data_IF_382084105821
#
_entry.id   IF_382084105821
#
_cell.length_a   1.000
_cell.length_b   1.000
_cell.length_c   1.000
_cell.angle_alpha   90.00
_cell.angle_beta   90.00
_cell.angle_gamma   90.00
#
_symmetry.space_group_name_H-M   'P 1'
#
loop_
_entity.id
_entity.type
_entity.pdbx_description
1 polymer ?
#
# COMPACT_ATOMS: atom_id res chain seq x y z
N UNK A 1 -2.72 -83.56 11.60
CA UNK A 1 -2.80 -83.96 12.88
C UNK A 1 -1.52 -83.20 12.90
N UNK A 2 -1.68 -81.44 13.11
CA UNK A 2 -1.30 -80.78 14.59
C UNK A 2 -0.11 -80.92 15.20
N UNK A 3 0.95 -80.54 15.02
CA UNK A 3 1.96 -79.80 15.71
C UNK A 3 2.11 -78.86 16.48
N UNK A 4 1.36 -78.12 16.93
CA UNK A 4 1.47 -76.44 17.42
C UNK A 4 2.89 -75.91 17.82
N UNK A 5 3.55 -75.11 17.33
CA UNK A 5 4.61 -74.17 17.51
C UNK A 5 4.24 -73.86 18.51
N UNK A 6 5.06 -73.29 19.93
CA UNK A 6 4.87 -71.95 21.04
C UNK A 6 5.70 -70.85 20.51
N UNK A 7 5.28 -70.24 21.05
CA UNK A 7 5.75 -68.76 20.97
C UNK A 7 6.83 -68.13 22.14
N UNK A 8 7.69 -67.85 21.39
CA UNK A 8 8.74 -67.20 22.27
C UNK A 8 8.16 -65.39 22.64
N UNK A 9 8.02 -65.31 23.85
CA UNK A 9 7.91 -64.38 24.52
C UNK A 9 9.40 -63.54 24.56
N UNK A 10 9.24 -62.56 24.06
CA UNK A 10 10.41 -61.20 23.72
C UNK A 10 10.41 -60.75 24.96
N UNK A 11 10.98 -60.72 26.03
CA UNK A 11 11.21 -60.22 26.91
C UNK A 11 11.78 -58.67 26.97
N UNK A 12 11.12 -57.48 26.79
CA UNK A 12 11.58 -56.24 26.27
C UNK A 12 12.17 -55.64 28.07
N UNK A 13 12.97 -55.92 28.07
CA UNK A 13 13.59 -54.90 28.85
C UNK A 13 13.02 -53.31 29.04
N UNK A 14 12.81 -52.94 30.25
CA UNK A 14 12.03 -52.02 30.14
C UNK A 14 13.68 -51.41 30.82
N UNK A 15 14.42 -50.43 29.85
CA UNK A 15 15.28 -49.85 30.13
C UNK A 15 14.94 -48.82 30.78
N UNK A 16 14.56 -48.56 32.43
CA UNK A 16 14.48 -47.53 32.91
C UNK A 16 15.33 -46.23 32.61
N UNK A 17 15.57 -45.65 32.01
CA UNK A 17 16.49 -44.02 31.69
C UNK A 17 15.91 -43.30 32.60
N UNK A 18 17.42 -43.13 33.49
CA UNK A 18 17.23 -41.96 34.54
C UNK A 18 16.95 -40.79 34.03
N UNK A 19 16.37 -39.89 34.91
CA UNK A 19 15.89 -38.79 34.21
C UNK A 19 16.74 -37.58 34.71
N UNK A 20 17.03 -36.79 33.41
CA UNK A 20 17.82 -35.68 33.47
C UNK A 20 17.58 -34.19 34.56
N UNK A 21 18.09 -34.02 35.15
CA UNK A 21 17.29 -33.20 36.18
C UNK A 21 18.41 -31.71 36.63
N UNK A 22 18.10 -30.82 36.57
CA UNK A 22 18.82 -29.41 36.78
C UNK A 22 19.02 -28.69 38.03
N UNK A 23 20.45 -28.86 38.63
CA UNK A 23 20.53 -28.39 40.12
C UNK A 23 21.07 -26.67 39.89
N UNK A 24 21.10 -26.00 40.52
CA UNK A 24 21.56 -24.81 41.39
C UNK A 24 21.52 -24.04 39.68
N UNK A 25 19.84 -23.77 38.91
CA UNK A 25 19.94 -22.99 37.80
C UNK A 25 19.69 -21.18 38.16
N UNK A 26 21.12 -20.62 37.87
CA UNK A 26 20.62 -19.46 38.66
C UNK A 26 21.34 -18.21 37.29
N UNK A 27 20.50 -17.34 37.32
CA UNK A 27 20.63 -15.93 36.24
C UNK A 27 20.88 -14.63 36.63
N UNK A 28 21.87 -13.98 35.88
CA UNK A 28 22.09 -12.85 36.61
C UNK A 28 22.07 -12.00 35.45
N UNK A 29 21.47 -10.38 35.58
CA UNK A 29 21.37 -9.50 34.69
C UNK A 29 22.38 -8.63 35.09
N UNK A 30 23.42 -8.56 34.16
CA UNK A 30 24.62 -7.35 33.85
C UNK A 30 23.92 -5.84 33.76
N UNK A 31 24.15 -4.83 33.93
CA UNK A 31 24.35 -3.50 32.80
C UNK A 31 25.53 -3.64 32.36
N UNK A 32 25.59 -2.71 31.39
CA UNK A 32 26.72 -2.23 30.15
C UNK A 32 28.01 -2.17 31.09
N UNK A 33 27.40 -1.27 32.59
CA UNK A 33 29.17 -0.91 33.18
C UNK A 33 29.10 -2.39 34.54
N UNK A 34 28.61 -3.24 33.93
CA UNK A 34 28.92 -4.76 34.75
C UNK A 34 28.29 -4.64 36.08
N UNK A 35 27.45 -3.70 36.56
CA UNK A 35 27.37 -3.57 37.29
C UNK A 35 26.26 -4.65 37.96
N UNK A 36 25.34 -5.51 39.04
CA UNK A 36 24.87 -6.16 38.75
C UNK A 36 23.23 -6.20 39.14
N UNK A 37 22.16 -5.78 38.38
CA UNK A 37 20.65 -5.35 38.59
C UNK A 37 20.02 -6.41 38.75
N UNK A 38 20.05 -7.59 38.53
CA UNK A 38 19.02 -8.38 39.54
C UNK A 38 19.74 -9.95 39.43
N UNK A 39 19.76 -10.53 40.10
CA UNK A 39 20.77 -12.07 39.99
C UNK A 39 19.90 -13.11 41.13
N UNK A 40 18.97 -13.98 40.85
CA UNK A 40 18.21 -14.77 41.59
C UNK A 40 18.72 -16.30 41.26
N UNK A 41 18.30 -17.76 41.94
CA UNK A 41 18.16 -18.71 41.79
C UNK A 41 16.68 -19.42 41.17
N UNK A 42 17.01 -19.96 40.32
CA UNK A 42 15.88 -20.52 39.88
C UNK A 42 14.95 -21.54 40.61
N UNK A 43 14.14 -21.64 40.93
CA UNK A 43 13.31 -22.25 41.64
C UNK A 43 12.41 -23.56 40.17
N UNK A 44 12.92 -24.62 40.04
CA UNK A 44 12.34 -25.75 39.03
C UNK A 44 10.65 -25.56 39.06
N UNK A 45 10.00 -25.49 40.47
CA UNK A 45 8.53 -25.69 40.67
C UNK A 45 7.69 -24.40 40.40
N UNK A 46 8.54 -23.39 40.53
CA UNK A 46 8.02 -21.86 40.67
C UNK A 46 8.65 -21.20 39.65
N UNK A 47 7.92 -20.82 38.72
CA UNK A 47 8.94 -19.51 38.13
C UNK A 47 9.03 -18.27 38.01
N UNK A 48 10.00 -18.17 38.32
CA UNK A 48 10.31 -16.67 38.88
C UNK A 48 9.16 -15.59 37.61
N UNK A 49 9.41 -13.67 38.54
CA UNK A 49 8.98 -12.79 37.83
C UNK A 49 9.70 -12.43 36.57
N UNK A 50 9.02 -12.26 35.61
CA UNK A 50 9.52 -11.83 34.04
C UNK A 50 10.79 -10.78 34.04
N UNK A 51 11.71 -11.32 33.22
CA UNK A 51 13.01 -10.76 33.18
C UNK A 51 13.00 -9.31 32.13
N UNK A 52 13.06 -8.41 32.24
CA UNK A 52 13.28 -7.68 31.50
C UNK A 52 14.74 -7.32 31.17
N UNK A 53 14.69 -6.86 30.13
CA UNK A 53 16.68 -6.55 29.39
C UNK A 53 16.40 -5.31 28.20
N UNK A 54 17.40 -4.66 28.91
CA UNK A 54 17.89 -3.36 27.95
C UNK A 54 18.55 -4.20 26.92
N UNK A 55 18.63 -2.22 25.74
CA UNK A 55 19.60 -2.74 24.85
C UNK A 55 20.76 -2.89 24.37
N UNK A 56 21.49 -2.55 26.01
CA UNK A 56 22.95 -2.78 26.56
C UNK A 56 23.14 -3.76 27.83
N UNK A 57 22.66 -4.89 28.13
CA UNK A 57 22.20 -5.40 29.34
C UNK A 57 23.08 -6.79 28.52
N UNK A 58 23.63 -7.36 29.64
CA UNK A 58 24.14 -9.04 29.72
C UNK A 58 23.13 -9.92 30.49
N UNK A 59 22.63 -11.03 29.88
CA UNK A 59 21.98 -11.82 30.82
C UNK A 59 22.63 -13.35 30.70
N UNK A 60 23.34 -13.52 32.00
CA UNK A 60 24.33 -14.86 32.22
C UNK A 60 23.19 -15.46 32.89
N UNK A 61 23.17 -17.09 32.87
CA UNK A 61 22.45 -18.18 32.71
C UNK A 61 23.61 -19.02 33.29
N UNK A 62 23.45 -19.66 34.40
CA UNK A 62 24.36 -20.61 35.01
C UNK A 62 23.85 -21.98 35.28
N UNK A 63 24.05 -22.71 35.10
CA UNK A 63 23.11 -24.36 35.59
C UNK A 63 24.12 -25.39 35.60
N UNK A 64 23.67 -26.66 36.25
CA UNK A 64 24.56 -28.12 36.19
C UNK A 64 23.20 -28.91 36.72
N UNK A 65 23.85 -29.89 34.81
CA UNK A 65 22.80 -31.16 34.75
C UNK A 65 23.54 -31.86 35.66
N UNK A 66 22.59 -32.77 36.09
CA UNK A 66 22.72 -34.35 36.83
C UNK A 66 21.47 -35.15 36.55
N UNK A 67 21.69 -36.96 36.53
CA UNK A 67 21.44 -37.79 36.72
C UNK A 67 20.21 -37.60 38.03
N UNK A 68 18.95 -37.61 37.76
CA UNK A 68 18.49 -37.09 38.83
C UNK A 68 18.15 -38.85 40.25
N UNK A 69 18.75 -39.87 39.47
CA UNK A 69 18.97 -41.22 40.39
C UNK A 69 19.88 -40.93 41.07
N UNK A 70 21.26 -40.17 40.95
CA UNK A 70 22.73 -40.49 41.46
C UNK A 70 23.31 -39.22 42.11
N UNK A 71 22.62 -37.54 41.59
CA UNK A 71 23.35 -36.28 41.69
C UNK A 71 24.69 -36.33 40.58
N UNK A 72 25.15 -37.26 40.44
CA UNK A 72 26.25 -37.10 39.37
C UNK A 72 26.17 -36.06 38.26
N UNK A 73 27.14 -35.44 37.98
CA UNK A 73 27.16 -34.43 36.64
C UNK A 73 27.00 -34.74 35.62
N UNK A 74 26.25 -34.70 34.69
CA UNK A 74 26.11 -35.68 33.71
C UNK A 74 26.37 -34.52 32.17
N UNK A 75 27.22 -34.97 30.98
CA UNK A 75 27.24 -34.25 29.87
C UNK A 75 26.30 -35.32 29.12
N UNK A 76 24.94 -34.11 28.63
CA UNK A 76 24.17 -34.54 27.81
C UNK A 76 24.66 -34.37 26.26
N UNK A 77 24.47 -35.24 25.16
CA UNK A 77 24.40 -34.83 23.45
C UNK A 77 24.03 -33.83 23.57
N UNK A 78 23.00 -33.36 23.87
CA UNK A 78 22.01 -32.26 23.35
C UNK A 78 21.60 -31.02 24.36
N UNK A 79 21.93 -30.02 24.43
CA UNK A 79 21.74 -28.91 25.28
C UNK A 79 21.47 -27.45 24.69
N UNK A 80 20.89 -27.13 24.33
CA UNK A 80 19.33 -25.92 23.67
C UNK A 80 19.33 -25.22 24.32
N UNK A 81 19.19 -23.89 24.22
CA UNK A 81 18.07 -22.93 24.73
C UNK A 81 17.06 -22.21 24.08
N UNK A 82 15.72 -22.57 24.25
CA UNK A 82 14.65 -22.14 23.32
C UNK A 82 14.20 -21.11 23.71
N UNK A 83 14.20 -19.69 22.91
CA UNK A 83 13.67 -18.61 22.88
C UNK A 83 12.07 -18.88 21.99
N UNK A 84 10.69 -18.68 22.60
CA UNK A 84 9.65 -19.17 21.59
C UNK A 84 8.98 -17.68 21.93
N UNK A 85 8.98 -17.27 21.13
CA UNK A 85 7.45 -16.25 21.09
C UNK A 85 5.95 -16.86 20.77
N UNK A 86 4.86 -16.25 21.35
CA UNK A 86 3.85 -17.17 21.75
C UNK A 86 2.70 -16.28 20.23
N UNK A 87 3.25 -15.50 19.98
CA UNK A 87 2.40 -14.32 19.16
C UNK A 87 2.18 -14.74 18.03
N UNK A 88 3.67 -14.39 17.43
CA UNK A 88 4.28 -15.03 16.35
C UNK A 88 4.48 -16.49 15.69
N UNK A 89 4.56 -17.42 16.84
CA UNK A 89 5.07 -18.75 17.07
C UNK A 89 6.84 -18.67 16.37
N UNK A 90 7.36 -17.98 15.80
CA UNK A 90 8.48 -18.08 15.81
C UNK A 90 9.50 -18.34 17.18
N UNK A 91 10.92 -19.35 16.72
CA UNK A 91 11.53 -19.53 17.71
C UNK A 91 13.28 -19.77 17.42
N UNK A 92 13.80 -19.01 18.23
CA UNK A 92 15.02 -19.08 18.46
C UNK A 92 15.80 -20.24 18.99
N UNK A 93 16.79 -20.69 18.28
CA UNK A 93 17.39 -21.98 19.03
C UNK A 93 19.02 -21.84 19.49
N UNK A 94 19.64 -21.79 20.67
CA UNK A 94 20.43 -20.93 20.79
C UNK A 94 21.75 -22.97 21.51
N UNK A 95 22.72 -23.20 20.61
CA UNK A 95 23.29 -24.15 21.61
C UNK A 95 23.82 -23.42 22.69
N UNK A 96 23.82 -24.65 24.09
CA UNK A 96 24.46 -24.13 25.20
C UNK A 96 25.27 -25.61 25.21
N UNK A 97 27.09 -24.86 25.42
CA UNK A 97 28.22 -26.35 25.68
C UNK A 97 28.17 -26.41 27.11
N UNK A 98 28.02 -27.38 27.61
CA UNK A 98 28.07 -27.94 28.89
C UNK A 98 29.38 -29.13 29.01
N UNK A 99 29.93 -28.30 30.28
CA UNK A 99 31.57 -29.27 30.93
C UNK A 99 31.52 -31.10 30.98
N UNK A 100 32.25 -31.67 31.72
CA UNK A 100 31.90 -32.96 31.47
C UNK A 100 31.54 -33.29 32.59
N UNK A 101 31.69 -32.04 33.97
CA UNK A 101 31.08 -32.17 35.09
C UNK A 101 29.53 -32.29 34.83
N UNK A 102 28.45 -31.71 33.72
CA UNK A 102 27.95 -31.13 33.81
C UNK A 102 26.92 -29.76 34.34
N UNK A 103 28.48 -28.35 33.95
CA UNK A 103 28.26 -27.43 34.56
C UNK A 103 27.85 -26.51 33.17
N UNK A 104 26.94 -25.72 33.23
CA UNK A 104 27.25 -24.78 31.63
C UNK A 104 26.91 -23.76 31.88
N UNK A 105 27.38 -22.92 31.35
CA UNK A 105 27.46 -21.16 31.14
C UNK A 105 26.88 -20.60 29.66
N UNK A 106 25.85 -19.59 29.72
CA UNK A 106 25.23 -18.98 28.98
C UNK A 106 25.50 -17.48 29.16
N UNK A 107 25.76 -16.66 28.40
CA UNK A 107 25.77 -15.47 28.41
C UNK A 107 25.50 -14.84 27.04
N UNK A 108 24.28 -13.83 26.84
CA UNK A 108 23.86 -13.16 26.19
C UNK A 108 23.63 -11.85 26.40
N UNK A 109 24.40 -11.19 25.61
CA UNK A 109 24.56 -9.63 25.59
C UNK A 109 23.98 -9.39 24.25
N UNK A 110 22.82 -8.33 24.51
CA UNK A 110 21.80 -7.26 23.77
C UNK A 110 22.84 -6.44 22.93
N UNK A 111 23.92 -6.02 23.60
CA UNK A 111 24.71 -4.97 22.31
C UNK A 111 24.88 -5.37 21.34
N UNK A 112 24.99 -7.08 20.99
CA UNK A 112 25.16 -8.02 19.98
C UNK A 112 24.14 -8.64 19.59
N UNK A 113 23.12 -8.90 20.14
CA UNK A 113 22.21 -9.99 20.14
C UNK A 113 22.85 -10.89 18.96
N UNK A 114 22.22 -12.15 18.96
CA UNK A 114 22.51 -13.40 18.35
C UNK A 114 21.62 -13.34 17.16
N UNK A 115 22.08 -13.36 15.93
CA UNK A 115 21.28 -13.56 14.86
C UNK A 115 20.22 -15.03 15.31
N UNK A 116 19.78 -15.72 15.90
CA UNK A 116 19.41 -16.76 16.33
C UNK A 116 18.29 -16.74 16.87
N UNK A 117 18.06 -15.17 17.35
CA UNK A 117 16.65 -14.39 18.84
C UNK A 117 15.70 -14.58 17.52
N UNK A 118 14.77 -15.19 18.06
CA UNK A 118 13.27 -14.55 16.83
C UNK A 118 13.17 -13.01 16.75
N UNK A 119 12.40 -12.27 16.36
CA UNK A 119 12.40 -10.65 15.79
C UNK A 119 10.90 -10.85 17.39
N UNK A 120 12.07 -9.82 18.29
CA UNK A 120 10.93 -9.46 19.59
C UNK A 120 9.76 -8.70 19.64
N UNK A 121 8.51 -8.69 19.35
CA UNK A 121 7.73 -7.80 19.65
C UNK A 121 7.72 -7.23 21.16
N UNK A 122 6.84 -6.43 21.45
CA UNK A 122 6.26 -6.31 23.19
C UNK A 122 5.91 -7.31 23.55
N UNK A 123 5.49 -8.81 23.27
CA UNK A 123 5.33 -9.58 24.00
C UNK A 123 6.70 -10.31 25.07
N UNK A 124 6.65 -11.19 25.97
CA UNK A 124 7.37 -12.14 26.88
C UNK A 124 7.88 -13.21 25.82
N UNK A 125 9.58 -13.58 25.46
CA UNK A 125 9.81 -14.82 25.07
C UNK A 125 9.99 -15.89 26.16
N UNK A 126 9.24 -16.80 26.18
CA UNK A 126 9.18 -18.11 26.75
C UNK A 126 10.83 -18.80 26.70
N UNK A 127 11.34 -18.84 27.78
CA UNK A 127 12.88 -19.04 27.88
C UNK A 127 12.64 -20.72 27.91
N UNK A 128 13.25 -21.80 27.23
CA UNK A 128 13.09 -23.35 27.34
C UNK A 128 14.46 -23.88 27.40
N UNK A 129 14.78 -24.64 28.80
CA UNK A 129 16.18 -25.41 28.30
C UNK A 129 15.57 -27.28 27.91
N UNK A 130 15.81 -27.46 26.55
CA UNK A 130 16.19 -28.63 26.28
C UNK A 130 17.37 -29.30 26.44
N UNK A 131 16.80 -30.78 26.89
CA UNK A 131 18.12 -31.52 27.17
C UNK A 131 17.68 -33.44 26.59
N UNK A 132 19.24 -33.90 25.80
CA UNK A 132 19.02 -35.10 25.35
C UNK A 132 20.00 -35.19 25.28
N UNK A 133 20.02 -36.98 25.55
CA UNK A 133 21.42 -38.01 25.49
C UNK A 133 20.54 -39.35 25.08
N UNK A 134 21.39 -40.01 25.04
CA UNK A 134 20.99 -41.36 24.44
C UNK A 134 20.93 -42.40 25.31
N UNK A 135 21.14 -41.87 26.54
CA UNK A 135 21.16 -42.65 27.66
C UNK A 135 19.88 -42.17 28.75
N UNK A 136 19.69 -41.06 28.86
CA UNK A 136 18.56 -40.65 29.96
C UNK A 136 17.16 -39.93 29.04
N UNK A 137 16.51 -39.82 29.86
CA UNK A 137 15.27 -39.62 28.98
C UNK A 137 15.33 -37.82 28.70
N UNK A 138 14.79 -37.70 27.61
CA UNK A 138 14.92 -35.77 27.38
C UNK A 138 14.14 -35.46 28.17
N UNK A 139 14.44 -34.01 28.60
CA UNK A 139 13.61 -33.21 29.16
C UNK A 139 14.11 -31.70 28.66
N UNK A 140 12.31 -31.34 28.76
CA UNK A 140 12.01 -29.56 28.72
C UNK A 140 11.63 -28.97 29.74
N UNK A 141 12.33 -28.16 30.35
CA UNK A 141 12.40 -27.41 30.71
C UNK A 141 12.24 -25.92 31.33
N UNK A 142 10.81 -25.40 31.57
CA UNK A 142 10.88 -23.75 31.26
C UNK A 142 10.96 -23.16 32.27
N UNK A 143 12.10 -22.21 32.07
CA UNK A 143 13.02 -21.55 32.79
C UNK A 143 12.37 -20.31 33.96
N UNK A 144 11.86 -18.98 32.48
CA UNK A 144 11.39 -17.85 33.08
C UNK A 144 10.90 -17.28 31.60
N UNK A 145 9.95 -16.11 31.48
CA UNK A 145 9.77 -15.09 30.48
C UNK A 145 10.88 -14.21 30.76
N UNK A 146 11.09 -13.37 29.48
CA UNK A 146 12.28 -12.42 28.89
C UNK A 146 11.43 -11.55 27.81
N UNK A 147 11.23 -10.34 28.34
CA UNK A 147 11.49 -9.03 27.13
C UNK A 147 12.58 -8.59 27.38
N UNK A 148 12.19 -8.84 25.58
CA UNK A 148 13.68 -7.63 25.26
C UNK A 148 12.98 -6.48 24.51
N UNK A 149 14.17 -5.67 23.96
CA UNK A 149 13.99 -4.41 23.38
C UNK A 149 12.91 -4.89 21.86
N UNK A 150 12.42 -4.06 21.49
CA UNK A 150 11.88 -4.70 20.19
C UNK A 150 13.03 -4.56 18.90
N UNK A 151 13.46 -5.46 18.34
CA UNK A 151 14.37 -5.51 17.40
C UNK A 151 13.81 -5.37 16.07
N UNK A 152 14.79 -4.99 15.04
CA UNK A 152 14.25 -5.25 13.64
C UNK A 152 13.09 -5.98 13.65
N UNK A 153 12.57 -5.63 12.27
CA UNK A 153 12.00 -7.20 11.75
C UNK A 153 13.02 -8.35 10.94
N UNK A 154 11.87 -9.39 10.81
CA UNK A 154 12.91 -10.13 10.12
C UNK A 154 13.35 -9.80 8.62
N UNK A 155 14.49 -10.16 8.20
CA UNK A 155 15.01 -10.16 7.08
C UNK A 155 14.02 -10.43 5.89
N UNK A 156 13.34 -9.76 5.55
CA UNK A 156 12.20 -9.88 4.46
C UNK A 156 12.99 -10.78 2.92
N UNK A 157 12.62 -11.84 2.77
CA UNK A 157 13.14 -12.46 1.55
C UNK A 157 12.44 -12.05 0.49
N UNK A 158 13.13 -11.54 -0.59
CA UNK A 158 12.89 -11.18 -2.07
C UNK A 158 11.63 -10.89 -2.60
N UNK A 159 11.53 -12.51 -2.70
CA UNK A 159 10.56 -13.00 -3.36
C UNK A 159 8.98 -13.05 -2.08
N UNK A 160 8.97 -13.00 -1.04
CA UNK A 160 8.17 -12.51 -0.16
C UNK A 160 7.01 -12.11 -0.28
N UNK A 161 7.41 -11.06 -0.97
CA UNK A 161 6.02 -10.10 -1.91
C UNK A 161 5.19 -10.85 -2.62
N UNK A 162 5.80 -11.55 -3.15
CA UNK A 162 5.11 -12.83 -4.79
C UNK A 162 4.37 -13.44 -4.39
N UNK A 163 4.13 -13.92 -3.01
CA UNK A 163 3.57 -14.47 -2.42
C UNK A 163 2.09 -14.33 -1.10
N UNK A 164 2.10 -12.57 -1.57
CA UNK A 164 0.76 -12.26 -1.05
C UNK A 164 0.03 -11.43 -2.26
N UNK A 165 -0.93 -11.19 -1.58
CA UNK A 165 -2.21 -10.78 -2.17
C UNK A 165 -1.73 -9.14 -2.45
N UNK A 166 -1.42 -8.64 -3.60
CA UNK A 166 -1.08 -7.51 -3.74
C UNK A 166 -1.95 -6.18 -3.30
N UNK A 167 -1.59 -5.16 -3.71
CA UNK A 167 -2.80 -4.37 -2.91
C UNK A 167 -3.54 -3.66 -4.53
N UNK A 168 -4.50 -3.25 -4.49
CA UNK A 168 -5.22 -2.61 -5.78
C UNK A 168 -5.06 -1.72 -6.00
N UNK A 169 -4.76 -1.21 -7.45
CA UNK A 169 -4.47 -0.32 -8.31
C UNK A 169 -5.39 0.57 -8.85
N UNK A 170 -5.62 1.80 -8.27
CA UNK A 170 -6.43 2.61 -8.91
C UNK A 170 -6.29 3.66 -10.27
N UNK A 171 -7.01 3.91 -11.58
CA UNK A 171 -6.57 4.47 -12.17
C UNK A 171 -6.94 5.95 -11.47
N UNK A 172 -6.01 7.20 -12.06
CA UNK A 172 -6.55 8.52 -11.24
C UNK A 172 -6.65 9.44 -12.59
N UNK A 173 -7.75 9.69 -13.20
CA UNK A 173 -8.26 10.53 -14.24
C UNK A 173 -7.98 12.29 -14.39
N UNK A 174 -7.60 12.44 -15.23
CA UNK A 174 -7.56 14.28 -14.82
C UNK A 174 -8.36 14.77 -13.78
N UNK A 175 -8.24 15.78 -13.41
CA UNK A 175 -9.29 16.28 -12.55
C UNK A 175 -10.06 17.55 -13.72
N UNK A 176 -11.80 17.47 -13.57
CA UNK A 176 -12.30 18.80 -15.11
C UNK A 176 -11.51 19.85 -14.75
N UNK A 177 -11.17 20.93 -16.27
CA UNK A 177 -10.75 22.12 -16.28
C UNK A 177 -11.76 23.37 -15.40
N UNK A 178 -11.06 23.55 -14.32
CA UNK A 178 -11.88 24.66 -13.78
C UNK A 178 -12.56 25.76 -14.75
N UNK A 179 -13.99 26.01 -14.83
CA UNK A 179 -14.90 26.78 -15.80
C UNK A 179 -14.81 28.26 -14.97
N UNK A 180 -14.96 29.64 -15.56
CA UNK A 180 -15.31 30.80 -14.78
C UNK A 180 -16.91 30.73 -14.67
N UNK A 181 -17.22 31.98 -13.35
CA UNK A 181 -18.43 31.81 -13.12
C UNK A 181 -19.29 32.39 -14.08
N UNK A 182 -20.57 31.77 -14.30
CA UNK A 182 -21.54 32.16 -15.46
C UNK A 182 -22.12 33.75 -15.34
N UNK A 183 -22.09 34.26 -13.96
CA UNK A 183 -22.04 35.86 -14.36
C UNK A 183 -21.16 36.56 -14.92
N UNK A 184 -20.31 35.99 -14.59
CA UNK A 184 -19.07 37.25 -15.28
C UNK A 184 -18.78 36.78 -16.71
N UNK A 185 -18.83 35.69 -17.73
CA UNK A 185 -19.06 35.19 -18.81
C UNK A 185 -20.48 36.18 -19.07
N UNK A 186 -21.35 36.03 -18.71
CA UNK A 186 -23.11 36.81 -18.86
C UNK A 186 -22.70 38.49 -18.78
N UNK A 187 -22.00 38.84 -18.32
CA UNK A 187 -21.34 40.68 -18.22
C UNK A 187 -20.67 40.84 -19.36
N UNK A 188 -19.57 40.06 -19.38
CA UNK A 188 -18.47 40.60 -20.73
C UNK A 188 -19.52 39.83 -22.01
N UNK A 189 -19.99 38.92 -22.15
CA UNK A 189 -21.11 38.37 -23.22
C UNK A 189 -22.20 40.02 -23.48
N UNK A 190 -22.67 40.76 -22.59
CA UNK A 190 -23.30 42.02 -22.59
C UNK A 190 -22.19 43.25 -23.53
N UNK A 191 -21.45 42.87 -22.76
CA UNK A 191 -20.55 44.27 -23.24
C UNK A 191 -20.25 43.81 -24.51
N UNK A 192 -19.82 42.72 -25.32
CA UNK A 192 -19.81 42.27 -26.48
C UNK A 192 -20.78 42.87 -27.71
N UNK A 193 -22.14 42.60 -26.77
CA UNK A 193 -23.47 43.15 -27.75
C UNK A 193 -23.26 44.56 -27.35
N UNK A 194 -22.77 45.56 -26.91
CA UNK A 194 -23.31 46.79 -26.43
C UNK A 194 -23.09 47.62 -27.47
N UNK A 195 -21.96 47.24 -28.44
CA UNK A 195 -21.35 47.99 -29.55
C UNK A 195 -22.93 48.11 -30.61
N UNK A 196 -23.59 46.87 -31.14
CA UNK A 196 -24.23 46.51 -31.29
C UNK A 196 -25.53 47.08 -31.16
N UNK A 197 -26.06 47.31 -29.90
CA UNK A 197 -26.91 48.01 -29.37
C UNK A 197 -26.99 49.34 -29.54
N UNK A 198 -26.20 49.94 -29.50
CA UNK A 198 -25.38 51.52 -29.57
C UNK A 198 -25.65 51.70 -31.19
N UNK A 199 -25.08 51.11 -32.06
CA UNK A 199 -24.71 51.31 -33.32
C UNK A 199 -26.98 51.50 -34.20
N UNK A 200 -27.51 50.13 -33.61
CA UNK A 200 -29.44 50.23 -33.97
C UNK A 200 -29.73 51.65 -33.56
N UNK A 201 -28.81 51.97 -31.75
CA UNK A 201 -29.97 53.24 -31.02
C UNK A 201 -29.33 54.22 -32.29
N UNK A 202 -28.26 54.72 -32.83
CA UNK A 202 -28.04 55.64 -33.58
C UNK A 202 -28.48 55.79 -34.75
N UNK A 203 -28.86 54.72 -35.16
CA UNK A 203 -29.39 54.06 -36.76
C UNK A 203 -31.04 54.97 -36.47
N UNK A 204 -31.74 54.34 -35.69
CA UNK A 204 -33.22 55.36 -35.53
C UNK A 204 -32.70 56.85 -35.30
N UNK A 205 -32.48 57.48 -34.42
CA UNK A 205 -31.58 59.23 -34.48
C UNK A 205 -31.56 59.33 -36.02
N UNK A 206 -30.65 59.15 -36.79
CA UNK A 206 -30.36 59.45 -37.97
C UNK A 206 -31.34 59.11 -39.30
N UNK A 207 -32.25 57.95 -38.59
CA UNK A 207 -33.22 57.59 -39.84
C UNK A 207 -32.66 57.38 -41.59
N UNK A 208 -31.30 56.52 -41.52
CA UNK A 208 -31.82 56.40 -42.68
C UNK A 208 -32.90 55.83 -43.90
N UNK A 209 -32.87 56.85 -44.60
CA UNK A 209 -34.01 56.29 -45.97
C UNK A 209 -33.49 55.45 -46.89
N UNK A 210 -34.25 54.11 -46.75
CA UNK A 210 -34.11 53.23 -48.02
C UNK A 210 -35.58 53.18 -48.91
N UNK A 211 -35.44 53.98 -49.98
CA UNK A 211 -36.69 54.08 -50.22
C UNK A 211 -37.14 53.07 -51.46
N UNK A 212 -36.19 51.87 -51.67
CA UNK A 212 -35.94 51.28 -52.74
C UNK A 212 -35.89 49.55 -52.11
N UNK A 213 -35.99 49.47 -50.56
CA UNK A 213 -35.52 48.12 -50.54
C UNK A 213 -36.39 47.25 -50.75
N UNK A 214 -38.05 47.81 -50.38
CA UNK A 214 -38.85 46.98 -51.17
C UNK A 214 -39.10 47.12 -52.98
N UNK A 215 -38.26 47.50 -53.59
CA UNK A 215 -38.57 47.72 -55.41
C UNK A 215 -37.96 45.85 -55.66
N UNK A 216 -38.80 45.55 -56.74
CA UNK A 216 -38.39 44.08 -57.54
C UNK A 216 -37.38 43.95 -57.96
N UNK A 217 -36.30 44.87 -57.90
CA UNK A 217 -34.78 44.40 -58.62
C UNK A 217 -34.15 44.11 -57.32
N UNK A 218 -34.36 44.63 -56.37
CA UNK A 218 -33.31 44.69 -54.98
C UNK A 218 -33.81 44.02 -53.88
N UNK A 219 -34.91 43.69 -53.45
CA UNK A 219 -35.74 42.74 -52.79
C UNK A 219 -35.09 41.18 -53.03
N UNK A 220 -35.31 40.75 -54.12
CA UNK A 220 -34.41 39.67 -54.35
C UNK A 220 -33.15 39.58 -54.00
N UNK A 221 -32.31 40.34 -53.97
CA UNK A 221 -30.67 40.16 -53.97
C UNK A 221 -30.33 40.18 -52.05
N UNK A 222 -31.15 41.49 -51.51
CA UNK A 222 -31.25 41.47 -50.01
C UNK A 222 -31.56 39.71 -49.47
N UNK A 223 -32.71 39.74 -49.82
CA UNK A 223 -33.57 38.12 -49.13
C UNK A 223 -31.86 36.98 -49.17
N UNK A 224 -31.44 37.22 -50.64
CA UNK A 224 -31.05 36.33 -50.48
C UNK A 224 -29.39 36.09 -49.66
N UNK A 225 -28.92 37.50 -49.90
CA UNK A 225 -27.72 37.70 -48.90
C UNK A 225 -28.06 37.50 -47.77
N UNK A 226 -29.60 37.31 -47.11
CA UNK A 226 -30.12 37.19 -46.04
C UNK A 226 -29.81 35.79 -45.62
N UNK A 227 -30.20 34.91 -46.60
CA UNK A 227 -30.55 33.81 -46.71
C UNK A 227 -28.69 32.75 -46.60
N UNK A 228 -27.87 33.37 -46.71
CA UNK A 228 -26.59 33.07 -46.79
C UNK A 228 -26.05 33.28 -45.22
N UNK A 229 -26.60 34.30 -44.81
CA UNK A 229 -26.69 35.03 -43.24
C UNK A 229 -26.87 33.59 -42.46
N UNK A 230 -28.45 33.56 -42.67
CA UNK A 230 -29.24 32.33 -41.87
C UNK A 230 -28.36 30.76 -42.18
N UNK A 231 -28.06 30.10 -43.59
CA UNK A 231 -26.77 29.29 -44.03
C UNK A 231 -26.05 29.37 -42.98
N UNK A 232 -24.98 30.68 -42.85
CA UNK A 232 -23.88 30.57 -41.86
C UNK A 232 -24.59 30.58 -40.03
N UNK A 233 -25.56 30.40 -40.26
CA UNK A 233 -26.22 30.42 -38.61
C UNK A 233 -26.31 29.05 -38.38
N UNK A 234 -27.11 28.30 -39.32
CA UNK A 234 -27.40 26.99 -39.31
C UNK A 234 -26.04 26.07 -39.37
N UNK A 235 -24.91 26.71 -40.17
CA UNK A 235 -23.60 25.92 -39.98
C UNK A 235 -23.11 25.99 -38.74
N UNK A 236 -23.00 27.05 -37.64
CA UNK A 236 -22.75 26.94 -36.82
C UNK A 236 -23.60 26.22 -35.52
N UNK A 237 -24.23 26.12 -35.62
CA UNK A 237 -25.32 24.90 -35.25
C UNK A 237 -25.39 23.49 -35.36
N UNK A 238 -25.02 23.29 -36.46
CA UNK A 238 -25.31 21.82 -36.69
C UNK A 238 -25.13 21.08 -38.36
N UNK A 239 -24.82 21.99 -39.33
CA UNK A 239 -24.39 21.87 -40.63
C UNK A 239 -23.17 21.30 -40.58
N UNK A 240 -22.72 20.50 -40.97
CA UNK A 240 -21.67 19.68 -41.85
C UNK A 240 -21.34 20.25 -43.12
N UNK A 241 -19.85 20.62 -43.24
CA UNK A 241 -19.15 21.64 -44.41
C UNK A 241 -19.76 21.25 -45.62
N UNK A 242 -19.36 20.04 -45.92
CA UNK A 242 -20.04 19.14 -47.27
C UNK A 242 -21.35 20.21 -47.56
N UNK A 243 -22.37 20.09 -46.58
CA UNK A 243 -23.47 20.10 -46.87
C UNK A 243 -23.55 21.99 -47.05
N UNK A 244 -23.06 22.68 -46.32
CA UNK A 244 -23.00 24.39 -46.41
C UNK A 244 -22.64 24.39 -47.66
N UNK A 245 -21.28 24.04 -48.20
CA UNK A 245 -20.89 23.92 -49.38
C UNK A 245 -22.00 23.58 -50.54
N UNK A 246 -22.47 22.39 -50.32
CA UNK A 246 -23.87 22.08 -51.57
C UNK A 246 -25.07 23.31 -51.40
N UNK A 247 -25.10 23.69 -50.12
CA UNK A 247 -26.77 24.60 -50.24
C UNK A 247 -25.82 25.98 -51.02
N UNK A 248 -24.37 26.81 -50.24
CA UNK A 248 -24.34 27.94 -50.66
C UNK A 248 -23.90 27.96 -52.19
N UNK A 249 -23.99 26.51 -52.96
CA UNK A 249 -23.32 26.27 -54.48
C UNK A 249 -25.06 26.93 -54.97
N UNK A 250 -25.82 26.21 -54.59
CA UNK A 250 -27.55 26.07 -55.12
C UNK A 250 -27.70 27.56 -54.62
N UNK A 251 -27.63 28.21 -53.50
CA UNK A 251 -28.29 29.46 -53.31
C UNK A 251 -27.12 30.54 -54.34
N UNK A 252 -26.10 30.36 -54.60
CA UNK A 252 -25.03 31.73 -54.90
C UNK A 252 -25.47 31.51 -56.54
N UNK A 253 -26.36 30.55 -57.18
CA UNK A 253 -26.53 30.81 -58.49
C UNK A 253 -27.72 31.80 -58.78
N UNK A 254 -28.73 31.76 -58.00
CA UNK A 254 -30.00 33.01 -58.11
C UNK A 254 -28.91 34.17 -57.64
N UNK A 255 -28.47 34.13 -56.56
CA UNK A 255 -27.64 35.54 -56.25
C UNK A 255 -27.04 36.29 -57.39
N UNK A 256 -26.15 35.15 -57.70
CA UNK A 256 -25.57 35.83 -58.82
C UNK A 256 -26.65 36.47 -60.21
N UNK A 257 -27.43 36.26 -60.52
CA UNK A 257 -27.93 37.18 -61.05
C UNK A 257 -29.09 38.44 -60.87
N UNK A 258 -29.63 37.93 -59.17
CA UNK A 258 -30.50 39.02 -58.36
C UNK A 258 -29.67 40.01 -58.45
N UNK A 259 -28.30 39.95 -57.76
CA UNK A 259 -26.87 41.05 -57.72
C UNK A 259 -26.99 42.04 -58.74
N UNK A 260 -26.59 41.03 -60.02
CA UNK A 260 -26.22 41.96 -61.29
C UNK A 260 -27.51 42.82 -61.63
N UNK A 261 -29.13 42.10 -61.32
CA UNK A 261 -29.87 43.14 -61.48
C UNK A 261 -30.02 44.07 -60.72
N UNK A 262 -29.68 43.88 -59.46
CA UNK A 262 -29.98 44.81 -58.50
C UNK A 262 -28.71 45.92 -58.57
N UNK A 263 -27.80 45.16 -58.89
CA UNK A 263 -26.68 46.58 -59.01
C UNK A 263 -26.66 47.14 -60.35
N UNK A 264 -27.51 46.54 -61.79
CA UNK A 264 -27.56 47.51 -62.53
C UNK A 264 -28.50 48.75 -62.68
N UNK A 265 -29.83 47.97 -62.34
CA UNK A 265 -31.04 48.84 -61.53
C UNK A 265 -30.25 49.95 -60.33
N UNK A 266 -29.89 50.12 -60.02
CA UNK A 266 -29.36 51.23 -58.58
C UNK A 266 -28.01 51.81 -60.12
N UNK A 267 -27.45 51.28 -60.73
CA UNK A 267 -26.46 52.07 -61.59
C UNK A 267 -27.33 53.01 -62.70
N UNK A 268 -28.32 52.45 -63.00
CA UNK A 268 -29.08 53.79 -64.24
C UNK A 268 -29.63 54.31 -63.61
N UNK A 269 -30.26 54.20 -61.99
CA UNK A 269 -31.10 55.31 -61.63
C UNK A 269 -30.07 56.26 -61.45
N UNK A 270 -28.73 56.00 -60.73
CA UNK A 270 -27.29 57.27 -60.65
C UNK A 270 -27.19 57.89 -61.82
N UNK A 271 -27.29 57.00 -63.06
CA UNK A 271 -27.19 58.07 -64.57
C UNK A 271 -28.10 59.16 -65.46
N UNK A 272 -29.19 58.54 -64.56
CA UNK A 272 -30.60 59.40 -64.35
C UNK A 272 -31.56 58.62 -65.99
N UNK A 273 -30.99 57.07 -66.06
CA UNK A 273 -31.78 56.40 -67.24
C UNK A 273 -32.70 55.64 -66.66
N UNK A 274 -33.86 55.78 -67.22
CA UNK A 274 -35.05 55.74 -66.24
C UNK A 274 -35.55 54.21 -67.66
#
# INVERSE_FOLDING_TARGET
MLFSLTPLLLLAAAAQASVLSVQSPKFTILSSDKSELRSEDISLDKKPAPLTLSSTDVLKLTFQVVDGKGGKGVHPHQTFLRFFDEVSGEEGIQPIRVTAGGKAKFDLNMAKPPSSLPPTSAAPLKVTLLLGSFVHSPAKIELFDLYLPASYPPPQHPDEASFHLLPTIHHTFRPEQKVPPKFISAVFAAIVVSPWVLLLGLWIKVNPSTPRLFSPSILPFTTLLAAFELLLFWYWIELKLGQVLLYGAILGVPTIFAGKQALASMGDTRVGRK
#
